data_IF_061647791577
#
_entry.id   IF_061647791577
#
_cell.length_a   1.000
_cell.length_b   1.000
_cell.length_c   1.000
_cell.angle_alpha   90.00
_cell.angle_beta   90.00
_cell.angle_gamma   90.00
#
_symmetry.space_group_name_H-M   'P 1'
#
loop_
_entity.id
_entity.type
_entity.pdbx_description
1 polymer ?
#
# COMPACT_ATOMS: atom_id res chain seq x y z
N UNK A 1 10.22 -20.45 18.59
CA UNK A 1 10.13 -20.26 17.31
C UNK A 1 8.39 -21.82 17.54
N UNK A 2 7.58 -21.55 17.91
CA UNK A 2 6.39 -22.22 18.47
C UNK A 2 5.74 -22.77 17.03
N UNK A 3 5.26 -24.05 17.05
CA UNK A 3 5.02 -25.11 15.81
C UNK A 3 3.81 -23.94 15.39
N UNK A 4 2.92 -23.52 16.11
CA UNK A 4 1.67 -22.55 15.54
C UNK A 4 1.92 -21.98 14.37
N UNK A 5 3.31 -21.02 15.22
CA UNK A 5 3.52 -20.02 13.53
C UNK A 5 4.12 -20.48 12.33
N UNK A 6 4.66 -21.87 12.27
CA UNK A 6 4.81 -22.39 10.84
C UNK A 6 3.32 -22.99 10.21
N UNK A 7 2.39 -23.52 11.14
CA UNK A 7 1.55 -24.01 10.38
C UNK A 7 0.70 -22.94 10.04
N UNK A 8 0.57 -21.67 10.27
CA UNK A 8 0.07 -20.12 9.66
C UNK A 8 0.43 -19.67 8.51
N UNK A 9 1.67 -19.71 8.49
CA UNK A 9 2.52 -19.10 7.53
C UNK A 9 2.38 -20.10 5.96
N UNK A 10 1.68 -21.61 6.63
CA UNK A 10 1.77 -22.58 5.32
C UNK A 10 -0.04 -21.81 4.82
N UNK A 11 -0.64 -21.55 5.83
CA UNK A 11 -2.06 -21.25 5.05
C UNK A 11 -2.36 -19.42 4.21
N UNK A 12 -1.32 -18.91 4.90
CA UNK A 12 -1.26 -17.66 4.46
C UNK A 12 -1.05 -17.52 2.70
N UNK A 13 -2.56 -16.82 2.24
CA UNK A 13 -2.68 -16.64 1.03
C UNK A 13 -2.96 -15.51 0.66
N UNK A 14 -3.45 -14.32 1.71
CA UNK A 14 -3.50 -12.90 1.44
C UNK A 14 -2.74 -12.23 2.60
N UNK A 15 -1.89 -10.93 2.57
CA UNK A 15 -1.62 -10.63 3.06
C UNK A 15 -1.72 -8.94 3.52
N UNK A 16 -1.71 -8.32 4.26
CA UNK A 16 -2.19 -6.48 4.60
C UNK A 16 -0.68 -6.32 4.20
N UNK A 17 0.12 -5.76 3.79
CA UNK A 17 1.25 -4.86 4.29
C UNK A 17 0.61 -2.81 4.61
N UNK A 18 1.02 -2.72 5.28
CA UNK A 18 0.54 -1.30 6.35
C UNK A 18 1.50 -1.05 6.70
N UNK A 19 2.73 0.19 5.88
CA UNK A 19 3.40 1.30 6.44
C UNK A 19 3.29 2.28 7.09
N UNK A 20 4.12 2.49 8.04
CA UNK A 20 3.81 3.06 9.02
C UNK A 20 4.71 4.22 9.74
N UNK A 21 4.22 5.30 9.55
CA UNK A 21 5.43 6.24 10.46
C UNK A 21 5.00 7.54 11.64
N UNK A 22 5.35 7.36 12.86
CA UNK A 22 4.43 8.01 13.89
C UNK A 22 3.04 8.11 13.89
N UNK A 23 2.26 6.46 13.77
CA UNK A 23 1.10 6.72 14.11
C UNK A 23 0.69 6.10 15.05
N UNK A 24 1.30 6.34 16.30
CA UNK A 24 1.19 5.52 17.50
C UNK A 24 -0.48 5.76 17.74
N UNK A 25 -1.20 6.92 17.89
CA UNK A 25 -2.69 6.46 18.33
C UNK A 25 -3.21 5.71 17.23
N UNK A 26 -3.26 5.81 15.64
CA UNK A 26 -4.03 5.00 14.79
C UNK A 26 -3.83 4.12 14.22
N UNK A 27 -2.65 3.53 14.27
CA UNK A 27 -2.33 2.24 14.06
C UNK A 27 -3.02 0.64 15.32
N UNK A 28 -2.85 1.40 16.16
CA UNK A 28 -3.35 0.10 17.10
C UNK A 28 -4.88 0.17 17.20
N UNK A 29 -6.01 1.82 16.71
CA UNK A 29 -7.14 1.52 16.45
C UNK A 29 -7.29 0.86 15.16
N UNK A 30 -6.88 1.03 14.26
CA UNK A 30 -6.80 0.13 12.76
C UNK A 30 -6.41 -1.07 13.08
N UNK A 31 -5.37 -1.68 13.72
CA UNK A 31 -5.58 -3.24 13.78
C UNK A 31 -6.64 -3.33 14.91
N UNK A 32 -6.75 -2.67 15.82
CA UNK A 32 -8.34 -3.84 16.65
C UNK A 32 -9.97 -3.67 15.26
N UNK A 33 -9.62 -2.72 14.95
CA UNK A 33 -10.96 -2.84 13.85
C UNK A 33 -10.94 -3.10 12.76
N UNK A 34 -9.72 -4.06 12.21
CA UNK A 34 -9.33 -4.90 11.04
C UNK A 34 -9.56 -6.46 11.44
N UNK A 35 -8.69 -6.81 12.34
CA UNK A 35 -8.68 -8.31 13.31
C UNK A 35 -9.68 -8.89 13.22
N UNK A 36 -10.65 -8.10 14.18
CA UNK A 36 -12.33 -9.35 13.83
C UNK A 36 -12.43 -9.80 12.60
N UNK A 37 -12.22 -9.29 11.52
CA UNK A 37 -12.46 -9.86 10.30
C UNK A 37 -11.69 -10.58 9.19
N UNK A 38 -10.07 -10.83 10.19
CA UNK A 38 -9.66 -11.38 9.40
C UNK A 38 -9.88 -12.87 9.74
N UNK A 39 -8.91 -14.02 8.62
CA UNK A 39 -9.18 -15.49 9.29
C UNK A 39 -7.71 -15.86 8.98
N UNK A 40 -7.44 -17.43 9.68
CA UNK A 40 -6.38 -17.97 9.46
C UNK A 40 -5.33 -17.44 7.79
N UNK A 41 -5.71 -17.47 6.90
CA UNK A 41 -5.31 -17.33 5.38
C UNK A 41 -5.09 -16.11 5.02
N UNK A 42 -4.75 -15.11 6.53
CA UNK A 42 -4.10 -14.20 6.21
C UNK A 42 -3.84 -13.45 6.66
N UNK A 43 -2.27 -12.54 6.78
CA UNK A 43 -1.87 -12.01 7.51
C UNK A 43 -1.39 -10.67 7.22
N UNK A 44 -1.11 -10.19 8.37
CA UNK A 44 -0.77 -8.25 8.55
C UNK A 44 1.26 -8.50 8.75
N UNK A 45 1.00 -7.53 7.90
CA UNK A 45 2.71 -6.76 8.14
C UNK A 45 2.84 -5.16 8.52
N UNK A 46 3.14 -4.98 9.38
CA UNK A 46 3.37 -3.68 9.51
C UNK A 46 4.75 -3.15 9.77
N UNK A 47 5.04 -2.44 8.46
CA UNK A 47 6.46 -2.62 8.55
C UNK A 47 6.62 -0.71 8.84
N UNK A 48 7.05 -0.67 9.80
CA UNK A 48 6.99 0.88 10.86
C UNK A 48 8.72 1.52 10.96
N UNK A 49 8.59 2.69 10.37
CA UNK A 49 9.49 3.30 10.73
C UNK A 49 9.92 4.61 11.32
N UNK A 50 9.21 4.31 12.57
CA UNK A 50 8.99 5.29 14.32
C UNK A 50 10.35 4.75 15.11
N UNK A 51 10.58 5.89 16.06
CA UNK A 51 11.63 5.92 16.59
C UNK A 51 10.60 6.76 18.04
N UNK A 52 10.32 5.91 19.32
CA UNK A 52 10.61 4.34 19.31
C UNK A 52 9.15 3.52 18.46
N UNK A 53 10.11 2.32 17.91
CA UNK A 53 8.78 1.34 17.04
C UNK A 53 7.43 1.22 17.74
N UNK A 54 6.07 1.33 17.40
CA UNK A 54 4.86 1.49 17.59
C UNK A 54 4.85 0.07 18.43
N UNK A 55 4.96 -1.55 18.02
CA UNK A 55 4.65 -2.10 18.81
C UNK A 55 4.83 -1.72 20.29
N UNK A 56 6.53 -1.51 20.78
CA UNK A 56 6.78 -0.84 21.84
C UNK A 56 6.25 -0.17 22.39
N UNK A 57 5.12 0.51 22.31
CA UNK A 57 4.59 1.52 22.97
C UNK A 57 2.86 1.11 22.94
N UNK A 58 2.89 -0.05 22.65
CA UNK A 58 1.18 -1.06 22.23
C UNK A 58 0.84 -0.89 24.33
N UNK A 59 -0.26 -1.10 24.45
CA UNK A 59 -0.99 -1.35 26.14
C UNK A 59 -0.48 -3.09 25.91
N UNK A 60 -0.48 -3.12 27.27
CA UNK A 60 -0.92 -4.58 27.43
C UNK A 60 -2.33 -5.42 26.50
N UNK A 61 -3.23 -4.30 27.25
CA UNK A 61 -4.59 -4.92 26.35
C UNK A 61 -4.66 -4.46 24.97
N UNK A 62 -4.07 -3.67 24.30
CA UNK A 62 -3.90 -4.14 23.06
C UNK A 62 -3.10 -5.48 22.48
N UNK A 63 -2.32 -5.27 23.07
CA UNK A 63 -1.30 -6.87 22.80
C UNK A 63 -1.99 -7.74 22.79
N UNK A 64 -2.67 -8.15 23.80
CA UNK A 64 -3.71 -9.11 24.08
C UNK A 64 -4.77 -9.40 23.29
N UNK A 65 -5.72 -8.20 22.95
CA UNK A 65 -6.55 -8.25 21.62
C UNK A 65 -5.82 -8.72 20.33
N UNK A 66 -4.91 -8.68 20.39
CA UNK A 66 -4.13 -8.54 18.52
C UNK A 66 -3.78 -9.99 18.75
N UNK A 67 -2.86 -10.37 19.77
CA UNK A 67 -3.08 -12.20 20.14
C UNK A 67 -4.11 -13.17 20.13
N UNK A 68 -5.65 -12.36 20.11
CA UNK A 68 -6.72 -13.59 19.88
C UNK A 68 -6.87 -13.21 18.28
N UNK A 69 -6.14 -12.82 17.23
CA UNK A 69 -6.85 -12.60 16.10
C UNK A 69 -6.31 -13.88 15.72
N UNK A 70 -6.90 -14.24 14.37
CA UNK A 70 -6.89 -15.82 13.95
C UNK A 70 -5.80 -15.14 12.06
N UNK A 71 -5.47 -14.31 12.13
CA UNK A 71 -4.51 -13.51 11.51
C UNK A 71 -3.12 -13.61 12.11
N UNK A 72 -2.20 -13.92 11.72
CA UNK A 72 -0.86 -13.94 11.42
C UNK A 72 -0.23 -12.31 11.81
N UNK A 73 -0.18 -11.41 12.66
CA UNK A 73 0.30 -10.15 13.07
C UNK A 73 1.91 -10.09 13.17
N UNK A 74 2.82 -9.44 12.32
CA UNK A 74 3.96 -9.29 12.26
C UNK A 74 4.38 -7.63 12.04
N UNK A 75 5.35 -7.26 13.02
CA UNK A 75 6.06 -5.76 12.97
C UNK A 75 7.68 -5.78 12.09
N UNK A 76 7.26 -5.12 11.53
CA UNK A 76 9.26 -5.40 11.08
C UNK A 76 9.79 -3.49 11.82
N UNK A 77 10.40 -3.57 12.04
CA UNK A 77 10.81 -2.39 12.45
C UNK A 77 12.02 -1.66 12.19
N UNK A 78 12.19 -0.41 11.27
CA UNK A 78 13.38 0.43 10.44
C UNK A 78 14.25 1.14 11.59
N UNK A 79 12.99 1.79 12.48
CA UNK A 79 14.32 2.63 13.42
C UNK A 79 14.41 4.44 12.97
N UNK A 80 13.89 4.02 11.73
CA UNK A 80 14.43 5.26 10.71
C UNK A 80 13.35 6.12 9.80
N UNK A 81 13.13 6.84 9.26
CA UNK A 81 12.03 7.21 8.33
C UNK A 81 13.02 6.89 6.99
N UNK A 82 12.59 5.81 6.12
CA UNK A 82 12.85 5.32 4.95
C UNK A 82 12.15 5.78 3.96
N UNK A 83 10.35 5.90 4.46
CA UNK A 83 9.79 6.63 3.10
C UNK A 83 8.80 5.21 2.91
N UNK A 84 7.53 5.80 2.28
CA UNK A 84 6.62 4.84 2.07
C UNK A 84 6.92 3.98 1.59
N UNK A 85 7.51 3.79 -0.01
CA UNK A 85 7.82 2.90 -1.47
C UNK A 85 9.11 1.71 -0.84
N UNK A 86 9.80 2.36 0.67
CA UNK A 86 10.76 1.47 1.01
C UNK A 86 10.12 0.50 1.73
N UNK A 87 9.29 0.53 2.71
CA UNK A 87 8.64 -0.02 3.61
C UNK A 87 7.29 -0.32 2.92
N UNK A 88 6.77 -0.35 2.08
CA UNK A 88 6.09 -1.40 1.07
C UNK A 88 6.57 -2.65 0.56
N UNK A 89 7.64 -2.20 0.04
CA UNK A 89 8.94 -3.60 -0.88
C UNK A 89 9.44 -4.00 0.02
N UNK A 90 9.95 -3.79 0.87
CA UNK A 90 10.00 -4.45 2.55
C UNK A 90 8.89 -5.41 3.11
N UNK A 91 8.13 -4.90 3.05
CA UNK A 91 6.52 -5.70 3.44
C UNK A 91 6.62 -6.74 2.61
N UNK A 92 6.22 -6.59 1.23
CA UNK A 92 6.26 -7.41 0.00
C UNK A 92 7.59 -8.49 -0.05
N UNK A 93 8.87 -8.12 0.21
CA UNK A 93 9.59 -9.00 0.10
C UNK A 93 9.48 -10.10 1.72
N UNK A 94 9.34 -9.21 2.90
CA UNK A 94 9.20 -10.41 4.11
C UNK A 94 8.08 -11.52 3.82
N UNK A 95 6.61 -10.61 3.06
CA UNK A 95 5.80 -11.92 2.63
C UNK A 95 6.02 -12.58 1.76
N UNK A 96 6.79 -12.20 0.83
CA UNK A 96 7.32 -13.21 -0.50
C UNK A 96 8.43 -14.49 0.42
N UNK A 97 9.08 -14.21 1.16
CA UNK A 97 10.17 -15.11 2.08
C UNK A 97 9.57 -15.86 3.24
N UNK A 98 8.56 -15.36 3.63
CA UNK A 98 8.03 -16.01 4.76
C UNK A 98 6.09 -16.76 4.28
N UNK A 99 5.77 -16.52 3.30
CA UNK A 99 4.41 -17.14 3.22
C UNK A 99 4.30 -17.53 1.76
N UNK A 100 4.72 -19.04 1.58
CA UNK A 100 4.95 -20.04 0.31
C UNK A 100 3.78 -19.46 -0.66
N UNK A 101 2.68 -19.89 0.17
CA UNK A 101 1.05 -19.93 -0.34
C UNK A 101 0.46 -18.75 -0.74
N UNK A 102 1.38 -17.15 -1.07
CA UNK A 102 1.14 -16.02 -1.17
C UNK A 102 0.74 -15.78 -2.56
N UNK A 103 -0.94 -15.38 -2.65
CA UNK A 103 -1.21 -14.87 -4.17
C UNK A 103 -1.52 -13.78 -3.88
N UNK A 104 -1.79 -12.83 -3.41
CA UNK A 104 -2.13 -11.62 -3.40
C UNK A 104 -1.68 -10.94 -1.85
N UNK A 105 -0.73 -9.29 -2.23
CA UNK A 105 -0.76 -8.73 -0.97
C UNK A 105 -1.36 -7.73 -1.10
N UNK A 106 -2.23 -7.37 -0.50
CA UNK A 106 -2.72 -5.60 -0.36
C UNK A 106 -2.16 -4.94 0.82
N UNK A 107 -1.98 -3.44 0.08
CA UNK A 107 -1.63 -2.28 0.71
C UNK A 107 -2.54 -1.15 1.10
N UNK A 108 -2.28 -0.78 2.37
CA UNK A 108 -3.40 0.00 2.82
C UNK A 108 -2.58 1.33 3.88
N UNK A 109 -3.30 2.59 3.98
CA UNK A 109 -2.62 3.41 4.91
C UNK A 109 -3.27 2.80 6.60
N UNK A 110 -2.82 2.86 7.62
CA UNK A 110 -3.01 2.69 8.72
C UNK A 110 -3.46 4.07 9.49
N UNK A 111 -4.06 5.21 8.71
CA UNK A 111 -4.05 6.38 9.16
C UNK A 111 -6.19 6.55 9.72
N UNK A 112 -6.56 5.25 9.20
CA UNK A 112 -7.96 5.94 9.09
C UNK A 112 -8.84 6.05 7.87
N UNK A 113 -7.77 6.40 6.71
CA UNK A 113 -7.93 7.22 5.47
C UNK A 113 -8.99 6.33 5.04
N UNK A 114 -8.46 5.22 4.56
CA UNK A 114 -9.47 4.03 4.17
C UNK A 114 -10.21 3.34 4.96
N UNK A 115 -11.56 3.07 4.49
CA UNK A 115 -12.64 2.19 5.19
C UNK A 115 -12.59 0.85 4.97
N UNK A 116 -12.31 0.46 6.05
CA UNK A 116 -12.15 -0.88 6.57
C UNK A 116 -13.07 -1.94 5.46
N UNK A 117 -14.18 -1.74 5.75
CA UNK A 117 -15.01 -2.20 4.32
C UNK A 117 -14.31 -2.35 2.60
N UNK A 118 -13.94 -0.93 2.28
CA UNK A 118 -13.19 -1.20 1.24
C UNK A 118 -11.73 -1.90 1.53
N UNK A 119 -10.95 -2.23 2.30
CA UNK A 119 -9.92 -3.08 2.30
C UNK A 119 -10.03 -4.46 2.34
N UNK A 120 -11.53 -5.09 2.84
CA UNK A 120 -12.15 -5.88 3.09
C UNK A 120 -12.93 -6.23 1.55
N UNK A 121 -13.60 -5.25 0.84
CA UNK A 121 -13.89 -5.79 -0.52
C UNK A 121 -12.54 -5.77 -1.36
N UNK A 122 -11.37 -5.38 -1.38
CA UNK A 122 -10.18 -5.92 -1.96
C UNK A 122 -9.84 -7.09 -1.37
N UNK A 123 -9.67 -7.69 -0.40
CA UNK A 123 -9.57 -9.35 -0.15
C UNK A 123 -10.45 -9.92 -0.47
N UNK A 124 -11.89 -9.56 -0.67
CA UNK A 124 -12.70 -10.26 -1.23
C UNK A 124 -13.18 -10.69 -3.18
N UNK A 125 -12.36 -9.76 -3.37
CA UNK A 125 -12.09 -9.04 -4.98
C UNK A 125 -11.77 -10.62 -5.59
N UNK A 126 -12.46 -11.07 -6.47
CA UNK A 126 -11.81 -12.27 -7.60
C UNK A 126 -10.68 -11.00 -8.31
N UNK A 127 -9.31 -11.48 -7.96
CA UNK A 127 -8.79 -10.88 -8.70
C UNK A 127 -8.02 -11.25 -9.92
N UNK A 128 -8.44 -11.11 -11.28
CA UNK A 128 -8.66 -11.28 -12.30
C UNK A 128 -7.07 -10.17 -12.91
N UNK A 129 -6.99 -9.17 -11.82
CA UNK A 129 -5.62 -8.47 -12.28
C UNK A 129 -4.35 -8.47 -11.23
N UNK A 130 -3.46 -8.44 -12.16
CA UNK A 130 -2.07 -8.00 -11.36
C UNK A 130 -2.06 -6.74 -10.53
N UNK A 131 -2.62 -5.94 -10.69
CA UNK A 131 -2.61 -4.47 -10.12
C UNK A 131 -4.03 -3.96 -10.16
N UNK A 132 -4.38 -4.30 -8.38
CA UNK A 132 -5.94 -3.71 -8.42
C UNK A 132 -5.98 -2.28 -7.61
N UNK A 133 -6.38 -1.23 -8.18
CA UNK A 133 -6.60 -0.02 -7.26
C UNK A 133 -7.54 0.17 -6.75
N UNK A 134 -7.45 0.90 -6.01
CA UNK A 134 -9.12 1.36 -4.83
C UNK A 134 -8.69 2.60 -5.44
N UNK A 135 -9.85 3.55 -6.26
CA UNK A 135 -9.61 4.44 -7.03
C UNK A 135 -10.66 5.28 -5.92
N UNK A 136 -10.45 6.56 -6.24
CA UNK A 136 -10.95 7.55 -5.83
C UNK A 136 -12.27 8.73 -6.36
N UNK A 137 -12.36 8.16 -7.58
CA UNK A 137 -12.38 8.79 -8.90
C UNK A 137 -13.30 7.91 -9.79
N UNK A 138 -13.44 6.48 -9.51
CA UNK A 138 -14.82 5.91 -9.78
C UNK A 138 -16.20 6.40 -9.73
N UNK A 139 -16.89 6.32 -10.69
CA UNK A 139 -18.14 6.87 -10.55
C UNK A 139 -19.36 7.10 -8.99
N UNK A 140 -18.64 5.68 -8.34
CA UNK A 140 -19.07 5.01 -7.10
C UNK A 140 -18.06 5.39 -5.69
N UNK A 141 -17.16 5.98 -5.60
CA UNK A 141 -16.53 6.89 -5.25
C UNK A 141 -16.78 7.80 -3.94
N UNK A 142 -16.06 8.05 -3.33
CA UNK A 142 -16.19 9.69 -2.29
C UNK A 142 -14.83 9.82 -1.63
N UNK A 143 -14.73 11.09 -1.62
CA UNK A 143 -13.77 12.29 -1.33
C UNK A 143 -14.49 12.48 -0.30
N UNK A 144 -14.24 12.45 1.34
CA UNK A 144 -14.75 13.60 2.30
C UNK A 144 -13.76 14.10 2.97
N UNK A 145 -13.83 15.27 3.38
CA UNK A 145 -13.10 16.48 4.28
C UNK A 145 -12.07 17.01 3.67
N UNK A 146 -11.65 16.60 2.31
CA UNK A 146 -10.53 17.36 1.59
C UNK A 146 -10.64 18.90 1.76
N UNK A 147 -9.96 19.70 1.29
CA UNK A 147 -9.52 20.92 0.78
C UNK A 147 -9.49 21.04 -0.68
N UNK A 148 -10.58 22.04 -1.05
CA UNK A 148 -10.83 21.71 -2.64
C UNK A 148 -9.73 21.63 -3.52
N UNK A 149 -8.39 22.74 -3.38
CA UNK A 149 -7.58 22.86 -3.38
C UNK A 149 -6.16 21.09 -4.01
N UNK A 150 -6.57 20.53 -2.83
CA UNK A 150 -6.16 19.06 -2.96
C UNK A 150 -6.86 18.36 -3.92
N UNK A 151 -8.45 18.26 -3.88
CA UNK A 151 -8.74 17.70 -4.92
C UNK A 151 -8.61 18.03 -6.06
N UNK A 152 -8.56 19.31 -6.31
CA UNK A 152 -8.09 19.67 -7.66
C UNK A 152 -6.97 19.10 -8.16
N UNK A 153 -6.01 19.49 -7.41
CA UNK A 153 -4.23 19.32 -7.84
C UNK A 153 -4.21 17.41 -8.01
N UNK A 154 -5.20 17.23 -7.09
CA UNK A 154 -5.01 15.37 -7.21
C UNK A 154 -5.72 14.43 -8.33
N UNK A 155 -7.03 15.21 -8.77
CA UNK A 155 -7.21 15.12 -10.24
C UNK A 155 -6.71 15.52 -11.27
N UNK A 156 -6.06 16.72 -10.99
CA UNK A 156 -5.44 17.20 -12.90
C UNK A 156 -3.83 15.81 -12.62
N UNK A 157 -3.17 15.66 -11.02
CA UNK A 157 -2.18 14.55 -11.68
C UNK A 157 -2.73 13.14 -12.15
N UNK A 158 -4.29 12.70 -12.04
CA UNK A 158 -4.66 11.82 -11.93
C UNK A 158 -4.96 11.97 -13.86
N UNK A 159 -5.21 13.03 -14.49
CA UNK A 159 -5.52 13.20 -15.72
C UNK A 159 -3.83 13.03 -16.62
N UNK A 160 -2.76 13.69 -15.89
CA UNK A 160 -1.82 14.13 -16.53
C UNK A 160 -1.06 12.50 -16.69
N UNK A 161 -0.91 12.08 -15.78
CA UNK A 161 0.28 11.11 -15.34
C UNK A 161 -0.26 9.81 -16.11
N UNK A 162 -1.65 9.40 -16.37
CA UNK A 162 -2.15 7.80 -17.09
C UNK A 162 -1.72 8.44 -18.49
N UNK A 163 -1.96 9.84 -19.10
CA UNK A 163 -1.72 10.08 -20.27
C UNK A 163 -0.44 10.14 -20.64
N UNK A 164 -0.35 10.66 -19.92
CA UNK A 164 1.91 10.44 -20.43
C UNK A 164 2.32 8.93 -20.64
N UNK A 165 1.46 8.30 -19.58
CA UNK A 165 2.42 6.74 -19.51
C UNK A 165 1.39 5.91 -20.51
N UNK A 166 0.36 6.59 -21.21
CA UNK A 166 -0.55 5.62 -21.46
C UNK A 166 -1.20 4.18 -20.63
N UNK A 167 -1.03 4.70 -19.42
CA UNK A 167 -2.37 4.18 -18.54
C UNK A 167 -3.56 3.92 -18.55
N UNK A 168 -4.90 2.93 -18.28
CA UNK A 168 -6.05 3.23 -18.50
C UNK A 168 -6.16 2.89 -17.07
N UNK A 169 -6.09 3.84 -16.41
CA UNK A 169 -6.50 4.20 -14.60
C UNK A 169 -7.10 5.58 -14.73
N UNK A 170 -7.66 5.68 -13.28
CA UNK A 170 -8.56 7.14 -12.90
C UNK A 170 -7.73 7.31 -11.73
N UNK A 171 -6.79 6.73 -10.95
CA UNK A 171 -6.29 7.13 -9.83
C UNK A 171 -5.02 6.05 -9.28
N UNK A 172 -3.98 7.12 -9.74
CA UNK A 172 -2.34 6.62 -9.80
C UNK A 172 -1.56 6.76 -8.58
N UNK A 173 -2.29 7.71 -7.77
CA UNK A 173 -2.06 8.22 -6.46
C UNK A 173 -2.61 7.98 -4.81
N UNK A 174 -3.41 6.58 -4.93
CA UNK A 174 -4.30 6.09 -4.11
C UNK A 174 -3.32 5.01 -3.62
N UNK A 175 -3.55 4.72 -2.25
CA UNK A 175 -2.34 3.85 -1.48
C UNK A 175 -3.04 2.50 -0.99
N UNK A 176 -3.96 2.50 -1.56
CA UNK A 176 -5.18 1.11 -1.11
C UNK A 176 -4.76 0.60 -2.46
N UNK A 177 -4.31 -0.93 -2.58
CA UNK A 177 -4.16 -1.29 -3.48
C UNK A 177 -3.74 -2.73 -3.39
N UNK A 178 -4.10 -3.83 -4.25
CA UNK A 178 -3.82 -5.32 -4.51
C UNK A 178 -2.71 -5.59 -5.37
N UNK A 179 -1.41 -6.22 -5.10
CA UNK A 179 -0.73 -6.74 -6.22
C UNK A 179 -0.90 -8.29 -6.32
N UNK A 180 -0.83 -9.19 -7.41
CA UNK A 180 -0.59 -10.48 -7.32
C UNK A 180 0.70 -10.78 -7.58
N UNK A 181 1.08 -12.10 -6.73
CA UNK A 181 2.44 -12.85 -6.38
C UNK A 181 3.07 -12.66 -7.51
N UNK A 182 3.05 -12.66 -8.59
CA UNK A 182 4.16 -12.63 -9.52
C UNK A 182 4.28 -10.98 -10.21
N UNK A 183 3.31 -10.27 -9.86
CA UNK A 183 3.37 -8.77 -9.72
C UNK A 183 4.51 -8.08 -8.55
N UNK A 184 4.19 -9.09 -7.45
CA UNK A 184 5.09 -8.52 -6.20
C UNK A 184 6.83 -9.26 -6.61
N UNK A 185 6.92 -10.50 -7.30
CA UNK A 185 8.48 -10.63 -8.13
C UNK A 185 8.84 -9.38 -8.71
N UNK A 186 7.67 -9.19 -9.71
CA UNK A 186 8.17 -8.23 -10.80
C UNK A 186 8.98 -6.91 -9.82
N UNK A 187 7.85 -6.13 -9.36
CA UNK A 187 8.13 -5.05 -8.36
C UNK A 187 9.66 -5.45 -7.47
N UNK A 188 10.03 -6.39 -6.72
CA UNK A 188 11.05 -7.06 -6.30
C UNK A 188 12.75 -6.86 -6.90
N UNK A 189 11.92 -7.22 -8.21
CA UNK A 189 13.55 -7.47 -9.43
C UNK A 189 13.52 -6.40 -10.00
N UNK A 190 12.94 -5.43 -9.78
CA UNK A 190 13.15 -3.93 -10.51
C UNK A 190 13.74 -3.00 -9.11
N UNK A 191 15.13 -2.02 -10.12
CA UNK A 191 15.83 -1.77 -8.87
C UNK A 191 14.32 -0.36 -8.97
N UNK A 192 13.71 0.19 -7.91
CA UNK A 192 13.32 1.43 -7.94
C UNK A 192 13.56 2.67 -7.28
N UNK A 193 13.82 3.63 -7.87
CA UNK A 193 14.73 4.55 -7.64
C UNK A 193 14.14 5.71 -6.71
N UNK A 194 12.52 5.42 -6.50
CA UNK A 194 12.06 6.65 -5.39
C UNK A 194 10.84 5.64 -4.33
N UNK A 195 11.29 6.16 -3.28
CA UNK A 195 10.80 5.40 -1.55
C UNK A 195 9.73 6.77 -1.01
N UNK A 196 9.24 7.79 -1.85
CA UNK A 196 7.95 8.91 -1.82
C UNK A 196 7.09 7.95 -1.89
N UNK A 197 5.66 8.76 -2.16
CA UNK A 197 4.49 8.89 -2.66
C UNK A 197 4.35 8.37 -4.17
N UNK A 198 5.35 8.97 -5.10
CA UNK A 198 5.74 8.59 -6.39
C UNK A 198 6.39 6.47 -6.77
N UNK A 199 6.16 6.20 -5.71
CA UNK A 199 6.65 4.74 -6.25
C UNK A 199 5.57 4.05 -6.61
N UNK A 200 4.09 4.98 -6.15
CA UNK A 200 3.07 4.21 -6.62
C UNK A 200 2.83 4.27 -8.18
N UNK A 201 2.98 5.33 -8.84
CA UNK A 201 2.83 5.69 -10.19
C UNK A 201 4.44 4.67 -10.59
N UNK A 202 5.45 4.24 -10.11
CA UNK A 202 6.55 3.64 -10.26
C UNK A 202 6.17 2.77 -10.81
N UNK A 203 5.29 1.71 -9.63
CA UNK A 203 5.21 0.59 -9.54
C UNK A 203 3.98 0.34 -10.69
N UNK A 204 3.09 1.27 -11.23
CA UNK A 204 2.11 0.85 -11.95
C UNK A 204 2.73 1.16 -13.05
N UNK A 205 3.85 1.57 -13.55
CA UNK A 205 4.42 1.89 -14.85
C UNK A 205 4.91 0.77 -15.04
N UNK A 206 5.42 0.00 -14.14
CA UNK A 206 6.38 -1.10 -13.89
C UNK A 206 5.50 -2.63 -14.31
N UNK A 207 4.54 -2.91 -14.20
CA UNK A 207 3.49 -3.26 -14.24
C UNK A 207 2.74 -3.72 -15.48
N UNK A 208 2.62 -2.34 -16.21
CA UNK A 208 2.06 -1.92 -17.37
C UNK A 208 3.17 -2.16 -18.31
N UNK A 209 4.59 -2.43 -18.16
CA UNK A 209 5.44 -2.24 -19.48
C UNK A 209 5.42 -3.58 -19.64
N UNK A 210 5.20 -4.95 -18.65
CA UNK A 210 5.34 -6.03 -18.91
C UNK A 210 4.02 -6.51 -19.25
N UNK A 211 3.00 -5.89 -19.25
CA UNK A 211 2.22 -6.21 -20.18
C UNK A 211 0.63 -7.05 -19.02
N UNK A 212 1.40 -6.97 -17.75
CA UNK A 212 0.77 -7.11 -16.71
C UNK A 212 -1.13 -6.45 -16.96
N UNK A 213 -1.97 -7.06 -15.96
CA UNK A 213 -3.53 -6.55 -16.15
C UNK A 213 -3.39 -5.87 -14.58
N UNK A 214 -3.76 -4.16 -15.23
CA UNK A 214 -4.11 -3.50 -14.32
C UNK A 214 -5.56 -3.01 -14.38
N UNK A 215 -6.67 -3.38 -13.15
CA UNK A 215 -8.01 -2.89 -12.48
C UNK A 215 -8.30 -1.53 -11.52
N UNK A 216 -9.28 -1.65 -11.63
CA UNK A 216 -9.90 -0.60 -10.21
C UNK A 216 -11.44 -0.67 -10.27
N UNK A 217 -11.36 -0.63 -8.82
CA UNK A 217 -12.33 -0.64 -8.13
C UNK A 217 -12.72 0.75 -6.95
N UNK A 218 -14.12 1.34 -7.10
CA UNK A 218 -14.31 2.48 -6.14
C UNK A 218 -13.84 2.20 -4.59
N UNK A 219 -13.83 3.08 -4.11
CA UNK A 219 -13.12 3.83 -2.84
C UNK A 219 -13.64 4.55 -1.91
N UNK A 220 -13.88 4.25 -0.80
CA UNK A 220 -14.31 5.83 0.27
C UNK A 220 -12.97 6.11 0.84
N UNK A 221 -12.99 7.33 0.55
CA UNK A 221 -11.01 7.87 1.32
C UNK A 221 -11.87 8.97 1.80
N UNK A 222 -11.67 9.23 3.19
CA UNK A 222 -11.61 10.09 4.75
C UNK A 222 -10.51 10.90 4.82
N UNK A 223 -10.50 12.50 4.64
CA UNK A 223 -9.37 12.95 5.43
C UNK A 223 -8.81 12.43 6.58
N UNK A 224 -7.99 12.10 6.86
CA UNK A 224 -7.61 12.28 8.16
C UNK A 224 -8.05 12.69 9.28
N UNK A 225 -8.97 12.49 10.94
CA UNK A 225 -9.40 13.70 11.92
C UNK A 225 -8.08 14.05 12.17
N UNK A 226 -6.97 13.05 13.08
CA UNK A 226 -6.13 13.34 13.39
C UNK A 226 -4.67 13.11 12.87
N UNK A 227 -3.60 14.19 13.19
CA UNK A 227 -2.50 13.90 12.17
C UNK A 227 -2.30 15.04 11.54
N UNK A 228 -1.14 15.85 10.69
CA UNK A 228 -0.79 16.61 9.82
C UNK A 228 -0.66 15.78 8.75
N UNK A 229 -0.89 16.18 7.52
CA UNK A 229 -0.84 15.63 6.39
C UNK A 229 0.82 15.76 6.12
N UNK A 230 1.72 14.90 6.00
CA UNK A 230 3.02 14.63 5.62
C UNK A 230 3.49 15.39 4.37
N UNK A 231 2.47 15.41 3.25
CA UNK A 231 3.00 16.06 1.95
C UNK A 231 3.42 17.55 2.17
N UNK A 232 4.54 17.70 1.86
CA UNK A 232 5.12 19.67 1.88
C UNK A 232 4.95 20.08 0.40
N UNK A 233 5.07 20.80 0.12
CA UNK A 233 5.44 21.08 -1.14
C UNK A 233 6.30 21.00 -1.92
N UNK A 234 7.59 20.73 -0.98
CA UNK A 234 9.08 19.94 -1.49
C UNK A 234 8.61 18.54 -2.07
N UNK A 235 7.92 18.06 -1.56
CA UNK A 235 7.36 16.55 -1.98
C UNK A 235 6.51 16.62 -2.95
N UNK A 236 5.90 17.48 -3.24
CA UNK A 236 4.97 18.16 -4.56
C UNK A 236 5.67 18.13 -5.57
N UNK A 237 6.76 18.88 -5.72
CA UNK A 237 7.78 19.11 -7.01
C UNK A 237 8.70 18.03 -6.99
N UNK A 238 9.29 17.75 -6.03
CA UNK A 238 9.85 16.06 -5.99
C UNK A 238 9.58 14.95 -6.58
N UNK A 239 8.15 14.82 -6.60
CA UNK A 239 7.49 14.33 -7.20
C UNK A 239 6.83 14.54 -8.80
N UNK A 240 7.06 15.64 -8.94
CA UNK A 240 6.59 16.02 -10.78
C UNK A 240 7.91 16.04 -11.69
N UNK A 241 9.49 15.85 -10.30
CA UNK A 241 10.47 15.95 -11.06
C UNK A 241 10.63 14.47 -11.76
N UNK A 242 10.13 13.60 -10.61
CA UNK A 242 10.57 12.26 -10.37
C UNK A 242 9.63 11.40 -11.63
N UNK A 243 8.69 12.11 -11.70
CA UNK A 243 7.45 11.66 -13.05
C UNK A 243 8.37 12.11 -14.66
N UNK A 244 8.88 13.27 -14.75
CA UNK A 244 9.56 13.60 -15.73
C UNK A 244 10.93 12.75 -15.90
N UNK A 245 11.60 12.18 -15.14
CA UNK A 245 12.90 11.42 -15.08
C UNK A 245 12.30 9.87 -15.39
N UNK A 246 11.32 9.69 -15.12
CA UNK A 246 10.69 8.45 -15.06
C UNK A 246 10.38 8.16 -16.62
N UNK A 247 9.77 9.59 -16.94
CA UNK A 247 9.29 9.37 -18.39
C UNK A 247 10.13 9.23 -19.50
N UNK A 248 11.79 10.08 -18.83
CA UNK A 248 13.23 10.17 -19.94
C UNK A 248 13.77 8.63 -20.03
N UNK A 249 13.47 8.11 -18.96
CA UNK A 249 14.21 6.98 -18.44
C UNK A 249 13.28 6.00 -19.16
N UNK A 250 11.99 5.70 -19.74
CA UNK A 250 11.40 5.24 -20.33
C UNK A 250 11.51 5.13 -21.59
N UNK A 251 12.03 5.93 -22.09
CA UNK A 251 12.25 6.29 -23.70
C UNK A 251 13.82 5.75 -23.97
N UNK A 252 14.56 5.72 -23.49
CA UNK A 252 16.26 5.32 -23.46
C UNK A 252 16.00 3.77 -23.36
N UNK A 253 14.93 3.24 -22.95
CA UNK A 253 14.92 1.63 -22.42
C UNK A 253 13.92 0.93 -24.08
N UNK A 254 13.54 2.10 -24.29
CA UNK A 254 12.35 1.48 -25.62
C UNK A 254 13.52 1.96 -27.22
N UNK A 255 14.57 2.88 -27.13
CA UNK A 255 15.59 2.53 -28.15
C UNK A 255 16.82 1.69 -28.58
N UNK A 256 16.38 1.10 -27.52
CA UNK A 256 17.85 -0.41 -27.52
C UNK A 256 16.96 -1.96 -27.97
N UNK A 257 15.92 -1.68 -28.67
CA UNK A 257 15.88 -3.35 -29.42
C UNK A 257 14.81 -2.94 -30.82
#
# INVERSE_FOLDING_TARGET
MLDSDIQTREFTTICLVVPSYNEYSSLPDYLLKITPFLEKKHAIIIVDDSEPPINDTLSPGTLQLLQKSQASITFVNNYEKLGRGHATRQGMKFAKDHFPNLTYLVECDSDGSHKIEDVLKIFDSNHDFDLLIGSRYLPTSTITNWPISRKIFSKLLNIIIPKLFKLNVTDLTNGLRSYSSRAIELILEHNQANNGFIYLTETAIIIKNHEYSIGEIPTSFVNRVLGQSTVTKKELIDSLTAVIQLRFNARDKSCKH
#
